data_IF_766989185686
#
_entry.id   IF_766989185686
#
_cell.length_a   1.000
_cell.length_b   1.000
_cell.length_c   1.000
_cell.angle_alpha   90.00
_cell.angle_beta   90.00
_cell.angle_gamma   90.00
#
_symmetry.space_group_name_H-M   'P 1'
#
loop_
_entity.id
_entity.type
_entity.pdbx_description
1 polymer ?
#
# COMPACT_ATOMS: atom_id res chain seq x y z
N UNK A 1 40.70 -4.54 -103.86
CA UNK A 1 39.10 -4.36 -103.68
C UNK A 1 38.84 -4.26 -102.52
N UNK A 2 38.04 -3.64 -102.30
CA UNK A 2 37.52 -3.51 -100.61
C UNK A 2 35.74 -4.33 -100.96
N UNK A 3 35.91 -5.16 -99.98
CA UNK A 3 34.30 -5.60 -99.69
C UNK A 3 33.67 -5.34 -98.75
N UNK A 4 32.67 -4.58 -98.86
CA UNK A 4 32.00 -3.71 -97.76
C UNK A 4 30.52 -4.13 -97.59
N UNK A 5 30.89 -5.39 -96.14
CA UNK A 5 29.86 -6.04 -95.78
C UNK A 5 28.96 -5.16 -94.84
N UNK A 6 27.79 -4.55 -95.25
CA UNK A 6 26.93 -4.14 -94.63
C UNK A 6 25.79 -5.03 -93.61
N UNK A 7 25.88 -5.26 -92.28
CA UNK A 7 24.87 -5.69 -91.55
C UNK A 7 23.81 -5.37 -90.79
N UNK A 8 22.86 -5.85 -90.98
CA UNK A 8 21.37 -5.36 -90.83
C UNK A 8 20.80 -5.17 -89.31
N UNK A 9 20.79 -4.38 -88.58
CA UNK A 9 20.87 -4.35 -87.59
C UNK A 9 19.25 -4.27 -87.09
N UNK A 10 18.50 -5.92 -87.28
CA UNK A 10 17.34 -5.40 -86.46
C UNK A 10 17.22 -5.27 -85.31
N UNK A 11 16.62 -3.74 -84.92
CA UNK A 11 16.24 -3.62 -83.45
C UNK A 11 14.93 -4.42 -83.41
N UNK A 12 15.26 -5.85 -82.30
CA UNK A 12 14.55 -6.31 -81.43
C UNK A 12 14.09 -5.09 -80.37
N UNK A 13 12.43 -4.80 -80.22
CA UNK A 13 12.30 -3.79 -79.41
C UNK A 13 11.76 -4.83 -78.60
N UNK A 14 12.20 -4.68 -77.21
CA UNK A 14 12.47 -5.02 -75.81
C UNK A 14 10.94 -4.23 -75.18
N UNK A 15 10.74 -5.71 -74.82
CA UNK A 15 9.53 -4.76 -74.05
C UNK A 15 9.48 -4.24 -72.98
N UNK A 16 8.86 -2.53 -72.39
CA UNK A 16 8.93 -1.82 -70.98
C UNK A 16 8.65 -3.00 -70.20
N UNK A 17 9.39 -2.45 -68.94
CA UNK A 17 8.54 -3.17 -68.15
C UNK A 17 8.04 -2.03 -67.18
N UNK A 18 6.80 -2.32 -66.81
CA UNK A 18 6.34 -1.23 -66.52
C UNK A 18 5.92 -1.16 -64.70
N UNK A 19 6.70 -1.96 -64.28
CA UNK A 19 6.78 -2.27 -62.55
C UNK A 19 7.79 -3.00 -61.97
N UNK A 20 9.08 -2.14 -61.56
CA UNK A 20 10.19 -2.54 -61.15
C UNK A 20 10.54 -2.24 -59.69
N UNK A 21 10.55 -3.73 -59.13
CA UNK A 21 11.22 -3.74 -57.46
C UNK A 21 12.36 -3.48 -57.44
N UNK A 22 12.37 -2.76 -56.63
CA UNK A 22 13.90 -2.72 -55.88
C UNK A 22 13.92 -3.08 -54.19
N UNK A 23 15.09 -3.93 -53.88
CA UNK A 23 15.45 -4.58 -52.62
C UNK A 23 16.36 -3.96 -51.97
N UNK A 24 16.54 -3.22 -50.92
CA UNK A 24 17.84 -2.78 -50.78
C UNK A 24 18.84 -3.95 -50.37
N UNK A 25 18.24 -5.28 -49.83
CA UNK A 25 18.97 -6.24 -49.35
C UNK A 25 18.58 -7.66 -49.74
N UNK A 26 19.26 -8.26 -50.11
CA UNK A 26 18.62 -9.77 -50.58
C UNK A 26 19.30 -10.76 -49.80
N UNK A 27 20.07 -10.51 -48.45
CA UNK A 27 20.22 -11.54 -47.24
C UNK A 27 20.40 -11.15 -46.33
N UNK A 28 19.72 -11.65 -45.01
CA UNK A 28 19.34 -11.05 -43.91
C UNK A 28 19.10 -12.32 -43.17
N UNK A 29 18.93 -12.07 -41.62
CA UNK A 29 18.99 -13.18 -40.61
C UNK A 29 17.14 -13.17 -40.01
N UNK A 30 16.65 -13.97 -39.52
CA UNK A 30 15.39 -14.40 -39.01
C UNK A 30 14.87 -13.15 -38.41
N UNK A 31 14.07 -12.32 -38.53
CA UNK A 31 13.16 -11.16 -37.77
C UNK A 31 14.13 -9.72 -38.56
N UNK A 32 14.98 -10.14 -39.26
CA UNK A 32 15.63 -9.00 -39.71
C UNK A 32 14.79 -8.12 -40.28
N UNK A 33 14.77 -6.59 -40.80
CA UNK A 33 13.60 -6.08 -41.45
C UNK A 33 14.36 -5.25 -42.58
N UNK A 34 13.82 -5.37 -43.99
CA UNK A 34 14.59 -4.85 -45.17
C UNK A 34 12.62 -4.10 -46.14
N UNK A 35 13.63 -3.08 -46.82
CA UNK A 35 12.58 -2.22 -47.64
C UNK A 35 12.57 -2.99 -49.29
N UNK A 36 11.18 -2.64 -49.43
CA UNK A 36 11.33 -3.15 -50.68
C UNK A 36 10.36 -1.61 -51.38
N UNK A 37 10.89 -1.07 -52.51
CA UNK A 37 10.35 -0.08 -53.30
C UNK A 37 9.67 -0.62 -54.55
N UNK A 38 8.67 0.15 -54.77
CA UNK A 38 7.66 -0.57 -55.87
C UNK A 38 7.76 0.57 -56.47
N UNK A 39 8.60 1.03 -57.80
CA UNK A 39 8.77 1.87 -59.20
C UNK A 39 7.64 1.04 -60.12
N UNK A 40 6.94 2.09 -60.54
CA UNK A 40 5.28 2.59 -61.82
C UNK A 40 5.76 3.16 -62.34
N UNK A 41 6.01 3.07 -63.91
CA UNK A 41 6.31 2.86 -65.24
C UNK A 41 5.09 3.32 -66.04
N UNK A 42 4.78 4.55 -66.31
CA UNK A 42 4.08 4.85 -67.48
C UNK A 42 2.65 4.33 -67.42
N UNK A 43 2.00 4.54 -65.83
CA UNK A 43 0.64 3.85 -65.27
C UNK A 43 0.10 5.61 -65.35
N UNK A 44 -0.84 6.17 -66.27
CA UNK A 44 -2.27 6.82 -65.82
C UNK A 44 -2.79 6.46 -64.77
N UNK A 45 -2.41 7.72 -63.61
CA UNK A 45 -2.74 7.37 -62.42
C UNK A 45 -4.20 7.34 -61.75
N UNK A 46 -5.06 7.09 -62.77
CA UNK A 46 -6.63 6.96 -62.38
C UNK A 46 -7.12 5.46 -62.71
N UNK A 47 -6.14 4.56 -62.90
CA UNK A 47 -7.07 3.46 -62.76
C UNK A 47 -6.07 2.10 -61.82
N UNK A 48 -5.18 2.37 -61.08
CA UNK A 48 -4.53 1.91 -60.22
C UNK A 48 -5.39 1.37 -59.01
N UNK A 49 -5.90 0.25 -59.10
CA UNK A 49 -6.66 -0.30 -57.55
C UNK A 49 -5.38 -1.30 -57.27
N UNK A 50 -4.57 -0.60 -56.20
CA UNK A 50 -3.48 -1.02 -55.33
C UNK A 50 -3.99 -2.01 -54.26
N UNK A 51 -4.78 -1.60 -53.81
CA UNK A 51 -5.62 -2.79 -52.77
C UNK A 51 -5.54 -4.18 -53.70
N UNK A 52 -5.02 -4.78 -54.45
CA UNK A 52 -5.01 -6.11 -54.77
C UNK A 52 -3.68 -6.40 -54.32
N UNK A 53 -2.43 -5.47 -53.85
CA UNK A 53 -1.20 -5.64 -53.67
C UNK A 53 -0.70 -6.59 -52.41
N UNK A 54 -2.13 -6.08 -51.54
CA UNK A 54 -1.78 -6.87 -50.46
C UNK A 54 -1.61 -8.76 -50.27
N UNK A 55 -1.54 -9.32 -52.02
CA UNK A 55 -1.51 -10.76 -51.91
C UNK A 55 0.22 -10.67 -52.76
N UNK A 56 1.21 -9.86 -52.66
CA UNK A 56 2.32 -10.14 -52.98
C UNK A 56 3.67 -10.55 -52.46
N UNK A 57 3.23 -10.01 -51.03
CA UNK A 57 4.13 -10.50 -49.97
C UNK A 57 3.59 -11.73 -49.02
N UNK A 58 2.87 -12.62 -49.23
CA UNK A 58 1.89 -13.76 -48.64
C UNK A 58 3.02 -14.43 -47.70
N UNK A 59 4.70 -14.53 -48.37
CA UNK A 59 5.37 -15.09 -47.67
C UNK A 59 6.26 -14.73 -46.46
N UNK A 60 5.92 -13.08 -46.30
CA UNK A 60 6.38 -11.68 -45.69
C UNK A 60 5.47 -11.35 -45.03
N UNK A 61 5.76 -10.31 -43.70
CA UNK A 61 5.01 -9.78 -42.47
C UNK A 61 4.98 -7.84 -43.17
N UNK A 62 4.39 -7.71 -43.70
CA UNK A 62 4.37 -5.97 -43.93
C UNK A 62 4.34 -5.76 -42.64
N UNK A 63 4.89 -5.04 -41.99
CA UNK A 63 5.99 -3.78 -40.79
C UNK A 63 5.11 -2.72 -40.99
N UNK A 64 4.68 -2.10 -42.59
CA UNK A 64 4.90 -0.55 -43.04
C UNK A 64 4.98 -0.78 -44.42
N UNK A 65 3.50 0.45 -44.47
CA UNK A 65 3.47 0.79 -45.82
C UNK A 65 3.80 2.51 -46.01
N UNK A 66 4.10 2.78 -46.97
CA UNK A 66 4.02 4.17 -47.41
C UNK A 66 2.86 4.60 -48.34
N UNK A 67 2.69 5.53 -48.70
CA UNK A 67 1.25 6.01 -49.61
C UNK A 67 1.95 5.97 -50.90
N UNK A 68 0.90 6.13 -52.02
CA UNK A 68 1.63 6.35 -53.33
C UNK A 68 2.33 7.58 -54.08
N UNK A 69 3.31 7.47 -53.87
CA UNK A 69 3.98 9.31 -54.05
C UNK A 69 4.58 8.87 -55.22
N UNK A 70 4.57 10.64 -56.18
CA UNK A 70 5.29 10.66 -57.54
C UNK A 70 5.70 11.32 -57.65
N UNK A 71 7.29 10.87 -58.45
CA UNK A 71 8.25 11.69 -58.57
C UNK A 71 8.50 12.08 -60.00
N UNK A 72 9.10 12.95 -60.15
CA UNK A 72 9.46 13.69 -61.57
C UNK A 72 10.75 13.47 -61.58
N UNK A 73 11.61 12.23 -62.17
CA UNK A 73 12.78 12.65 -63.38
C UNK A 73 13.37 12.76 -64.31
N UNK A 74 13.71 11.59 -65.16
CA UNK A 74 13.35 11.73 -66.62
C UNK A 74 12.06 11.46 -66.99
N UNK A 75 11.33 10.22 -66.89
CA UNK A 75 10.05 10.05 -66.61
C UNK A 75 9.30 10.28 -65.78
N UNK A 76 8.05 10.75 -65.64
CA UNK A 76 7.02 10.54 -64.51
C UNK A 76 6.78 8.98 -64.47
N UNK A 77 6.92 9.07 -62.83
CA UNK A 77 6.82 7.32 -62.18
C UNK A 77 5.99 8.11 -61.18
N UNK A 78 5.43 6.46 -60.46
CA UNK A 78 4.99 6.36 -59.01
C UNK A 78 6.08 5.04 -58.44
N UNK A 79 5.87 5.68 -57.07
CA UNK A 79 6.64 4.58 -55.78
C UNK A 79 5.96 4.19 -54.83
N UNK A 80 6.27 3.45 -54.25
CA UNK A 80 5.42 2.90 -53.09
C UNK A 80 6.60 1.85 -52.28
N UNK A 81 6.44 2.16 -50.83
CA UNK A 81 7.76 1.85 -49.88
C UNK A 81 7.04 1.07 -48.92
N UNK A 82 7.31 -0.85 -49.16
CA UNK A 82 7.07 -1.18 -47.98
C UNK A 82 8.64 -1.90 -46.99
N UNK A 83 8.22 -1.74 -45.68
CA UNK A 83 8.67 -2.51 -44.87
C UNK A 83 8.27 -3.65 -44.54
N UNK A 84 9.40 -4.71 -44.91
CA UNK A 84 9.13 -6.26 -44.22
C UNK A 84 9.86 -6.58 -43.63
N UNK A 85 9.53 -8.07 -42.60
CA UNK A 85 9.99 -9.21 -42.18
C UNK A 85 9.61 -10.52 -42.54
N UNK A 86 10.22 -11.42 -41.79
CA UNK A 86 10.28 -12.46 -42.15
C UNK A 86 10.63 -13.04 -40.90
N UNK A 87 9.88 -14.50 -40.03
CA UNK A 87 10.31 -15.51 -39.07
C UNK A 87 10.57 -16.61 -39.19
N UNK A 88 10.47 -17.11 -40.74
CA UNK A 88 11.59 -18.24 -40.82
C UNK A 88 12.40 -19.00 -42.03
N UNK A 89 13.32 -19.13 -41.48
CA UNK A 89 14.80 -19.57 -42.21
C UNK A 89 14.20 -20.20 -43.77
N UNK A 90 15.08 -19.35 -44.89
CA UNK A 90 15.21 -20.39 -46.02
C UNK A 90 15.24 -19.00 -47.36
N UNK A 91 14.93 -19.62 -48.32
CA UNK A 91 15.11 -18.74 -49.64
C UNK A 91 13.16 -18.56 -49.51
N UNK A 92 12.61 -17.08 -49.75
CA UNK A 92 11.74 -16.51 -50.12
C UNK A 92 11.64 -15.86 -51.52
N UNK A 93 10.33 -16.15 -52.55
CA UNK A 93 10.47 -15.51 -53.67
C UNK A 93 9.62 -14.32 -53.77
N UNK A 94 9.69 -13.33 -53.61
CA UNK A 94 8.77 -12.01 -54.34
C UNK A 94 8.45 -12.05 -55.68
N UNK A 95 7.37 -13.04 -55.71
CA UNK A 95 6.70 -13.56 -57.21
C UNK A 95 6.22 -12.18 -57.42
N UNK A 96 6.51 -11.98 -58.89
CA UNK A 96 5.02 -11.40 -59.52
C UNK A 96 3.79 -11.99 -59.59
N UNK A 97 2.30 -11.32 -59.21
CA UNK A 97 1.23 -11.75 -59.28
C UNK A 97 0.75 -10.75 -60.07
N UNK A 98 -0.01 -11.49 -60.90
CA UNK A 98 -0.38 -10.40 -61.83
C UNK A 98 -1.72 -9.49 -61.44
N UNK A 99 -1.27 -8.07 -61.64
CA UNK A 99 -2.58 -7.05 -61.57
C UNK A 99 -3.19 -6.93 -63.16
N UNK A 100 -4.20 -7.61 -62.75
CA UNK A 100 -5.20 -6.92 -63.71
C UNK A 100 -6.12 -6.35 -64.27
N UNK A 101 -5.01 -5.38 -64.55
CA UNK A 101 -6.11 -4.02 -65.54
C UNK A 101 -6.98 -4.38 -66.38
N UNK A 102 -8.15 -3.69 -66.54
CA UNK A 102 -9.54 -4.16 -67.04
C UNK A 102 -9.61 -4.43 -68.77
N UNK A 103 -8.10 -4.02 -69.29
CA UNK A 103 -7.79 -4.30 -70.54
C UNK A 103 -6.17 -5.19 -70.89
N UNK A 104 -6.32 -6.32 -71.06
CA UNK A 104 -4.95 -6.74 -71.64
C UNK A 104 -3.71 -6.49 -71.80
N UNK A 105 -3.17 -5.69 -70.86
CA UNK A 105 -1.93 -5.81 -70.63
C UNK A 105 -1.24 -6.41 -69.21
N UNK A 106 -0.62 -7.38 -69.45
CA UNK A 106 -0.06 -8.05 -68.01
C UNK A 106 1.11 -7.07 -67.45
N UNK A 107 0.88 -7.15 -66.42
CA UNK A 107 2.27 -6.11 -65.62
C UNK A 107 3.01 -6.88 -65.18
N UNK A 108 4.14 -7.62 -65.48
CA UNK A 108 5.32 -8.50 -65.01
C UNK A 108 6.33 -7.62 -64.14
N UNK A 109 6.56 -8.82 -63.03
CA UNK A 109 7.62 -7.88 -62.37
C UNK A 109 8.50 -8.86 -62.28
N UNK A 110 10.18 -8.76 -62.38
CA UNK A 110 10.94 -9.56 -62.22
C UNK A 110 11.17 -10.27 -60.80
N UNK A 111 10.85 -12.09 -60.56
CA UNK A 111 11.30 -12.60 -59.09
C UNK A 111 12.39 -12.01 -58.53
N UNK A 112 12.70 -11.48 -57.47
CA UNK A 112 13.61 -10.96 -56.57
C UNK A 112 13.30 -12.07 -55.53
N UNK A 113 14.46 -13.25 -55.49
CA UNK A 113 14.86 -14.00 -53.94
C UNK A 113 15.86 -13.71 -52.69
N UNK A 114 15.11 -13.67 -51.59
CA UNK A 114 15.60 -13.03 -50.40
C UNK A 114 16.13 -14.13 -49.50
N UNK A 115 17.00 -14.45 -49.09
CA UNK A 115 17.66 -15.77 -48.34
C UNK A 115 17.39 -15.04 -46.57
N UNK A 116 16.94 -16.20 -45.83
CA UNK A 116 16.63 -15.67 -44.29
C UNK A 116 17.69 -17.09 -43.70
N UNK A 117 19.04 -16.79 -43.17
CA UNK A 117 19.75 -16.80 -42.14
C UNK A 117 19.16 -17.35 -41.13
N UNK A 118 19.41 -18.33 -40.66
CA UNK A 118 19.51 -18.76 -39.15
C UNK A 118 20.03 -17.78 -38.65
N UNK A 119 19.90 -17.39 -37.34
CA UNK A 119 20.90 -17.20 -36.22
C UNK A 119 21.39 -18.28 -35.84
N UNK A 120 22.70 -18.27 -36.17
CA UNK A 120 24.04 -18.78 -35.06
C UNK A 120 23.87 -18.97 -33.49
N UNK A 121 22.68 -19.56 -33.10
CA UNK A 121 23.02 -20.27 -31.81
C UNK A 121 24.38 -20.60 -31.26
N UNK A 122 24.96 -19.86 -30.65
CA UNK A 122 26.34 -20.20 -29.81
C UNK A 122 26.49 -21.43 -29.16
N UNK A 123 25.24 -21.56 -28.95
CA UNK A 123 24.96 -22.91 -27.81
C UNK A 123 24.42 -24.28 -28.67
N UNK A 124 24.41 -24.37 -29.56
CA UNK A 124 24.89 -25.08 -30.69
C UNK A 124 25.17 -26.68 -30.19
N UNK A 125 26.35 -26.20 -30.03
CA UNK A 125 27.85 -27.39 -29.77
C UNK A 125 28.32 -27.89 -27.98
N UNK A 126 28.04 -26.81 -27.50
CA UNK A 126 28.05 -26.78 -25.51
C UNK A 126 26.89 -26.77 -24.93
N UNK A 127 26.67 -28.00 -24.33
CA UNK A 127 25.67 -28.06 -23.39
C UNK A 127 26.26 -27.44 -22.00
N UNK A 128 25.46 -25.98 -21.56
CA UNK A 128 26.28 -25.68 -20.42
C UNK A 128 25.27 -26.09 -19.04
N UNK A 129 26.20 -26.77 -17.83
CA UNK A 129 25.46 -26.73 -17.06
C UNK A 129 24.57 -25.81 -16.60
N UNK A 130 23.51 -26.47 -15.88
CA UNK A 130 22.83 -25.67 -15.22
C UNK A 130 23.19 -24.43 -14.62
N UNK A 131 22.96 -23.01 -14.50
CA UNK A 131 23.66 -22.28 -13.65
C UNK A 131 23.15 -21.80 -12.63
N UNK A 132 24.40 -22.02 -11.46
CA UNK A 132 24.10 -22.24 -10.34
C UNK A 132 22.80 -21.18 -9.77
N UNK A 133 22.58 -21.12 -8.78
CA UNK A 133 21.67 -19.68 -8.75
C UNK A 133 22.66 -18.73 -8.40
N UNK A 134 22.12 -17.65 -8.95
CA UNK A 134 23.35 -16.19 -9.08
C UNK A 134 23.21 -15.88 -7.36
N UNK A 135 24.47 -15.76 -6.71
CA UNK A 135 24.27 -15.20 -5.51
C UNK A 135 24.14 -13.62 -5.72
N UNK A 136 22.97 -13.29 -5.03
CA UNK A 136 22.45 -11.80 -5.11
C UNK A 136 23.29 -11.22 -3.55
N UNK A 137 24.47 -10.92 -3.58
CA UNK A 137 24.80 -9.63 -2.43
C UNK A 137 23.68 -8.92 -1.65
N UNK A 138 23.42 -9.42 -0.34
CA UNK A 138 22.56 -8.44 0.55
C UNK A 138 23.23 -7.44 0.64
N UNK A 139 22.22 -7.00 -0.19
CA UNK A 139 22.94 -5.02 -0.29
C UNK A 139 21.62 -4.47 1.02
N UNK A 140 22.61 -3.74 1.80
CA UNK A 140 22.36 -3.00 3.30
C UNK A 140 20.71 -2.48 2.80
N UNK A 141 20.65 -1.70 1.08
CA UNK A 141 19.88 -0.71 0.77
C UNK A 141 18.61 -1.47 0.55
N UNK A 142 18.53 -2.87 0.49
CA UNK A 142 17.24 -3.54 0.20
C UNK A 142 16.58 -3.65 1.66
N UNK A 143 17.39 -3.74 2.90
CA UNK A 143 17.07 -3.67 4.24
C UNK A 143 16.02 -2.08 4.72
N UNK A 144 16.55 -1.38 3.51
CA UNK A 144 15.59 0.16 4.38
C UNK A 144 14.15 -0.13 3.28
N UNK A 145 13.77 -0.56 2.85
CA UNK A 145 12.36 -1.12 1.98
C UNK A 145 11.88 -1.85 3.10
N UNK A 146 12.35 -2.62 4.34
CA UNK A 146 11.62 -2.86 5.70
C UNK A 146 11.71 -2.13 6.58
N UNK A 147 12.05 -0.97 6.17
CA UNK A 147 12.20 0.32 7.88
C UNK A 147 10.62 0.07 8.50
N UNK A 148 9.28 0.36 7.48
CA UNK A 148 8.31 0.10 8.21
C UNK A 148 7.99 -1.39 9.16
N UNK A 149 8.16 -2.58 8.34
CA UNK A 149 8.35 -3.59 9.42
C UNK A 149 9.01 -3.58 10.92
N UNK A 150 10.29 -3.17 10.94
CA UNK A 150 11.36 -2.91 12.11
C UNK A 150 10.55 -2.13 12.77
N UNK A 151 9.85 -0.66 12.08
CA UNK A 151 9.19 0.22 12.78
C UNK A 151 8.20 -0.37 13.85
N UNK A 152 6.90 -1.41 12.88
CA UNK A 152 6.23 -2.04 13.33
C UNK A 152 6.41 -2.98 14.46
N UNK A 153 7.69 -3.48 14.74
CA UNK A 153 7.84 -4.49 15.39
C UNK A 153 8.91 -3.93 16.34
N UNK A 154 9.09 -2.55 16.47
CA UNK A 154 9.71 -2.14 17.53
C UNK A 154 8.66 -1.44 18.38
N UNK A 155 7.91 -1.01 17.89
CA UNK A 155 6.22 -0.50 18.39
C UNK A 155 5.56 -1.44 19.08
N UNK A 156 5.72 -2.85 19.05
CA UNK A 156 5.19 -3.74 19.46
C UNK A 156 6.15 -4.11 20.97
N UNK A 157 7.39 -4.16 20.48
CA UNK A 157 8.17 -4.44 21.33
C UNK A 157 8.65 -3.26 22.59
N UNK A 158 7.59 -1.61 21.89
CA UNK A 158 7.84 -1.12 22.95
C UNK A 158 6.64 -0.90 23.99
N UNK A 159 5.22 -1.21 23.14
CA UNK A 159 4.11 -1.43 24.21
C UNK A 159 4.24 -2.47 25.07
N UNK A 160 5.04 -3.57 24.86
CA UNK A 160 4.89 -5.14 25.75
C UNK A 160 5.75 -4.99 26.77
N UNK A 161 7.14 -4.34 26.46
CA UNK A 161 7.68 -3.81 27.74
C UNK A 161 7.14 -2.62 28.49
N UNK A 162 6.56 -1.83 28.12
CA UNK A 162 5.47 -0.56 29.06
C UNK A 162 4.55 -1.18 29.43
N UNK A 163 3.35 -2.08 28.88
CA UNK A 163 2.69 -3.14 29.49
C UNK A 163 3.12 -4.09 30.35
N UNK A 164 4.14 -4.50 30.27
CA UNK A 164 4.60 -5.74 30.96
C UNK A 164 4.56 -5.20 32.32
N UNK A 165 6.17 -3.57 32.16
CA UNK A 165 6.56 -2.76 33.35
C UNK A 165 5.50 -2.27 34.10
N UNK A 166 4.57 -1.92 33.78
CA UNK A 166 3.07 -1.27 34.14
C UNK A 166 1.99 -1.67 34.86
N UNK A 167 1.99 -3.31 34.42
CA UNK A 167 1.06 -4.31 35.16
C UNK A 167 1.98 -4.80 36.25
N UNK A 168 3.79 -5.13 35.94
CA UNK A 168 4.08 -6.44 36.67
C UNK A 168 5.13 -5.43 37.60
N UNK A 169 5.21 -4.23 37.34
CA UNK A 169 6.49 -3.39 38.35
C UNK A 169 5.74 -2.59 39.35
N UNK A 170 4.40 -2.60 39.09
CA UNK A 170 3.69 -1.60 40.01
C UNK A 170 3.11 -1.79 41.63
N UNK A 171 3.86 -2.95 42.04
CA UNK A 171 3.22 -3.04 43.41
C UNK A 171 4.39 -2.59 43.93
N UNK A 172 5.18 -1.62 43.58
CA UNK A 172 5.93 -0.46 44.34
C UNK A 172 6.05 1.00 43.67
N UNK A 173 4.81 1.79 43.66
CA UNK A 173 5.17 2.65 43.26
C UNK A 173 4.46 3.59 45.05
N UNK A 174 5.20 3.87 45.86
CA UNK A 174 5.37 4.76 46.63
C UNK A 174 5.05 6.20 45.97
N UNK A 175 3.58 6.98 45.37
CA UNK A 175 3.69 8.10 45.17
C UNK A 175 3.36 8.68 46.28
N UNK A 176 3.37 9.88 46.39
CA UNK A 176 3.76 10.89 47.55
C UNK A 176 2.42 10.88 48.11
N UNK A 177 1.90 9.87 49.27
CA UNK A 177 1.09 10.19 50.05
C UNK A 177 1.38 11.23 50.90
N UNK A 178 0.38 11.95 51.10
CA UNK A 178 0.51 13.52 51.50
C UNK A 178 0.51 12.71 53.41
N UNK A 179 1.52 13.37 54.07
CA UNK A 179 1.53 12.38 55.37
C UNK A 179 0.63 13.26 56.40
N UNK A 180 -0.04 12.08 56.56
CA UNK A 180 -1.03 12.48 57.24
C UNK A 180 -0.92 12.80 58.65
N UNK A 181 -0.59 13.71 59.48
CA UNK A 181 0.05 13.70 60.47
C UNK A 181 -0.90 13.69 62.10
N UNK A 182 -2.01 13.18 61.59
CA UNK A 182 -3.15 12.70 62.34
C UNK A 182 -4.14 11.24 62.39
N UNK A 183 -4.38 10.60 63.38
CA UNK A 183 -5.20 9.17 62.15
C UNK A 183 -6.20 9.46 61.23
N UNK A 184 -6.20 8.93 60.48
CA UNK A 184 -6.76 8.85 58.63
C UNK A 184 -8.13 8.88 59.66
N UNK A 185 -8.89 8.44 59.97
CA UNK A 185 -10.13 8.45 60.32
C UNK A 185 -10.61 9.90 60.86
N UNK A 186 -10.26 10.38 62.08
CA UNK A 186 -10.05 11.91 62.55
C UNK A 186 -10.02 12.84 61.35
N UNK A 187 -8.41 12.44 60.63
CA UNK A 187 -8.63 13.25 59.10
C UNK A 187 -9.78 13.39 58.51
N UNK A 188 -10.31 12.67 57.86
CA UNK A 188 -11.51 12.31 57.14
C UNK A 188 -12.57 12.75 57.77
N UNK A 189 -12.93 12.82 58.92
CA UNK A 189 -14.32 12.87 59.46
C UNK A 189 -14.45 13.98 59.70
N UNK A 190 -12.87 15.21 59.83
CA UNK A 190 -13.05 16.41 59.72
C UNK A 190 -13.00 16.99 58.45
N UNK A 191 -12.77 16.48 57.35
CA UNK A 191 -12.68 17.10 55.86
C UNK A 191 -14.47 16.81 55.43
N UNK A 192 -15.39 15.74 56.42
CA UNK A 192 -16.68 15.52 56.19
C UNK A 192 -17.77 16.64 56.98
N UNK A 193 -16.86 16.94 57.93
CA UNK A 193 -17.12 17.95 58.92
C UNK A 193 -17.36 19.89 58.03
N UNK A 194 -15.86 19.83 57.48
CA UNK A 194 -16.06 20.98 56.41
C UNK A 194 -16.42 20.80 55.12
N UNK A 195 -16.78 19.73 54.85
CA UNK A 195 -17.87 19.48 53.65
C UNK A 195 -19.31 20.04 53.96
N UNK A 196 -19.60 19.76 55.01
CA UNK A 196 -21.34 19.69 55.23
C UNK A 196 -21.56 20.93 56.19
N UNK A 197 -20.17 22.31 56.66
CA UNK A 197 -20.82 23.53 56.58
C UNK A 197 -20.77 24.26 55.61
N UNK A 198 -20.26 23.93 54.58
CA UNK A 198 -20.24 24.24 53.79
C UNK A 198 -21.36 23.98 52.56
N UNK A 199 -22.24 24.80 52.20
CA UNK A 199 -23.77 25.18 51.98
C UNK A 199 -24.04 24.76 50.33
N UNK A 200 -23.33 23.70 49.97
CA UNK A 200 -23.21 23.63 48.38
C UNK A 200 -24.76 23.20 48.21
N UNK A 201 -25.34 22.55 48.80
CA UNK A 201 -26.38 21.84 48.59
C UNK A 201 -27.76 22.92 48.69
N UNK A 202 -27.36 23.82 49.21
CA UNK A 202 -28.21 25.03 49.10
C UNK A 202 -28.37 26.29 47.91
N UNK A 203 -26.76 26.36 47.83
CA UNK A 203 -26.58 26.78 46.76
C UNK A 203 -26.70 26.03 45.17
N UNK A 204 -27.35 25.15 45.35
CA UNK A 204 -27.28 24.26 43.69
C UNK A 204 -26.36 23.72 43.02
N UNK A 205 -24.80 23.24 44.36
CA UNK A 205 -23.48 23.21 43.25
C UNK A 205 -23.14 22.00 43.60
N UNK A 206 -23.97 20.90 43.03
CA UNK A 206 -24.30 19.56 43.57
C UNK A 206 -23.02 18.96 42.67
N UNK A 207 -22.42 19.24 41.45
CA UNK A 207 -21.01 18.95 41.00
C UNK A 207 -19.90 18.91 41.91
N UNK A 208 -19.81 20.00 42.47
CA UNK A 208 -18.65 20.51 43.15
C UNK A 208 -18.65 19.76 44.64
N UNK A 209 -19.74 19.23 45.56
CA UNK A 209 -20.49 18.98 46.55
C UNK A 209 -20.04 17.06 45.89
N UNK A 210 -20.38 16.72 45.03
CA UNK A 210 -20.21 15.52 44.86
C UNK A 210 -18.74 15.08 44.44
N UNK A 211 -18.11 16.19 43.74
CA UNK A 211 -17.18 15.75 43.83
C UNK A 211 -15.85 15.70 44.99
N UNK A 212 -16.34 16.99 45.87
CA UNK A 212 -15.42 16.85 47.31
C UNK A 212 -15.66 15.51 48.12
N UNK A 213 -16.83 15.34 48.00
CA UNK A 213 -17.41 13.86 48.84
C UNK A 213 -16.77 12.85 48.57
N UNK A 214 -16.52 12.70 47.20
CA UNK A 214 -15.74 11.48 46.12
C UNK A 214 -14.56 11.39 46.57
N UNK A 215 -13.88 12.50 46.57
CA UNK A 215 -12.14 12.81 46.99
C UNK A 215 -12.48 12.68 48.36
N UNK A 216 -13.21 13.15 49.39
CA UNK A 216 -12.68 12.67 50.52
C UNK A 216 -12.76 10.75 51.03
N UNK A 217 -14.56 10.30 50.44
CA UNK A 217 -14.37 9.20 50.18
C UNK A 217 -13.25 7.88 49.84
N UNK A 218 -12.83 8.38 48.36
CA UNK A 218 -11.78 7.72 47.87
C UNK A 218 -10.17 7.86 48.56
N UNK A 219 -10.07 9.25 49.07
CA UNK A 219 -8.78 9.45 50.03
C UNK A 219 -9.07 8.71 50.89
N UNK A 220 -10.24 8.51 52.25
CA UNK A 220 -10.03 7.76 52.70
C UNK A 220 -9.92 6.26 52.85
N UNK A 221 -10.52 5.65 51.15
CA UNK A 221 -10.05 4.28 50.96
C UNK A 221 -8.67 3.88 50.79
N UNK A 222 -7.88 4.76 50.59
CA UNK A 222 -6.32 4.71 49.50
C UNK A 222 -5.94 4.67 50.84
N UNK A 223 -5.66 5.93 51.93
CA UNK A 223 -4.69 5.33 53.33
C UNK A 223 -5.35 4.59 54.04
N UNK A 224 -6.64 4.20 53.74
CA UNK A 224 -7.23 3.27 54.77
C UNK A 224 -6.71 1.96 54.57
N UNK A 225 -7.13 1.63 53.26
CA UNK A 225 -6.96 -0.08 53.01
C UNK A 225 -5.71 -0.08 51.65
N UNK A 226 -4.76 0.65 51.64
CA UNK A 226 -3.63 1.09 50.84
C UNK A 226 -4.38 0.17 49.63
N UNK A 227 -5.17 1.40 48.75
CA UNK A 227 -5.51 0.90 47.47
C UNK A 227 -5.75 1.91 46.34
N UNK A 228 -5.37 2.28 45.33
CA UNK A 228 -4.93 3.44 44.48
C UNK A 228 -6.38 4.25 44.28
N UNK A 229 -7.28 4.18 45.21
CA UNK A 229 -8.68 4.48 44.72
C UNK A 229 -8.55 5.96 44.63
N UNK A 230 -7.92 7.16 44.37
CA UNK A 230 -8.07 8.37 44.22
C UNK A 230 -7.86 8.92 42.27
N UNK A 231 -6.74 7.51 41.70
CA UNK A 231 -6.53 7.66 40.58
C UNK A 231 -7.52 5.98 39.95
N UNK A 232 -8.01 5.55 40.42
CA UNK A 232 -8.85 4.09 39.84
C UNK A 232 -10.14 5.18 39.36
N UNK A 233 -10.99 4.42 37.86
CA UNK A 233 -12.09 4.75 37.39
C UNK A 233 -13.43 4.11 38.34
N UNK A 234 -14.01 4.75 38.06
CA UNK A 234 -15.39 3.83 38.92
C UNK A 234 -15.54 2.50 39.15
N UNK A 235 -14.97 1.95 37.76
CA UNK A 235 -15.36 0.76 37.72
C UNK A 235 -13.84 -0.18 38.31
N UNK A 236 -12.83 0.62 38.26
CA UNK A 236 -11.33 0.09 38.63
C UNK A 236 -11.63 -0.49 40.02
N UNK A 237 -11.84 1.12 40.59
CA UNK A 237 -12.43 1.39 42.04
C UNK A 237 -13.32 0.20 42.63
N UNK A 238 -14.57 -0.42 41.78
CA UNK A 238 -15.51 -1.41 42.44
C UNK A 238 -14.77 -3.03 42.25
N UNK A 239 -13.96 -3.04 41.58
CA UNK A 239 -12.55 -3.98 41.79
C UNK A 239 -12.25 -4.49 42.85
N UNK A 240 -11.47 -3.29 42.80
CA UNK A 240 -10.18 -3.31 43.96
C UNK A 240 -11.54 -3.40 45.45
N UNK A 241 -12.51 -2.72 46.12
CA UNK A 241 -13.08 -3.30 46.66
C UNK A 241 -13.61 -4.17 47.23
N UNK A 242 -13.84 -5.19 45.73
CA UNK A 242 -14.68 -6.56 46.06
C UNK A 242 -13.17 -6.85 46.08
N UNK A 243 -12.20 -7.04 45.88
CA UNK A 243 -10.67 -7.78 46.66
C UNK A 243 -10.74 -7.77 47.82
N UNK A 244 -10.98 -6.65 48.51
CA UNK A 244 -10.69 -6.19 49.91
C UNK A 244 -12.06 -6.24 50.51
N UNK A 245 -12.85 -7.13 50.39
CA UNK A 245 -14.38 -7.87 50.97
C UNK A 245 -15.36 -6.44 51.53
N UNK A 246 -15.22 -5.75 50.71
CA UNK A 246 -15.98 -4.84 50.88
C UNK A 246 -16.93 -4.07 49.87
N UNK A 247 -18.82 -4.78 50.12
CA UNK A 247 -19.42 -5.00 49.64
C UNK A 247 -20.65 -4.02 49.71
N UNK A 248 -20.44 -2.61 50.29
CA UNK A 248 -21.87 -2.27 50.76
C UNK A 248 -23.04 -1.32 49.23
N UNK A 249 -24.23 -1.68 49.39
CA UNK A 249 -24.47 -1.46 48.00
C UNK A 249 -24.60 0.01 48.84
N UNK A 250 -24.83 0.78 49.13
CA UNK A 250 -24.58 2.57 48.85
C UNK A 250 -23.56 3.02 48.37
N UNK A 251 -22.35 1.98 48.42
CA UNK A 251 -21.91 2.93 47.47
C UNK A 251 -21.44 2.50 46.62
N UNK A 252 -22.23 1.57 45.75
CA UNK A 252 -22.25 1.43 44.42
C UNK A 252 -23.25 2.38 43.72
N UNK A 253 -24.62 2.89 44.90
CA UNK A 253 -25.43 3.84 44.40
C UNK A 253 -24.66 5.27 44.22
N UNK A 254 -23.32 5.52 45.29
CA UNK A 254 -23.07 6.58 45.40
C UNK A 254 -22.27 7.01 44.59
N UNK A 255 -21.25 5.93 43.99
CA UNK A 255 -20.89 6.05 42.18
C UNK A 255 -21.16 6.28 41.22
N UNK A 256 -22.58 5.61 41.13
CA UNK A 256 -23.54 5.57 39.88
C UNK A 256 -23.77 7.00 40.43
N UNK A 257 -24.34 7.70 40.99
CA UNK A 257 -25.03 9.06 41.11
C UNK A 257 -23.95 9.91 40.95
N UNK A 258 -22.71 9.88 41.73
CA UNK A 258 -21.39 10.59 41.53
C UNK A 258 -21.21 10.89 39.90
N UNK A 259 -21.22 10.10 39.35
CA UNK A 259 -21.08 10.16 37.72
C UNK A 259 -21.98 10.61 36.95
N UNK A 260 -23.66 10.30 37.24
CA UNK A 260 -24.56 10.86 36.78
C UNK A 260 -24.19 12.47 36.98
N UNK A 261 -23.79 13.28 38.26
CA UNK A 261 -24.07 14.30 38.80
C UNK A 261 -22.81 14.88 37.84
N UNK A 262 -21.86 14.05 37.81
CA UNK A 262 -20.41 14.67 36.55
C UNK A 262 -21.36 15.15 35.40
N UNK A 263 -21.26 14.16 34.63
CA UNK A 263 -21.38 14.15 33.24
C UNK A 263 -22.77 13.69 32.57
N UNK A 264 -23.88 13.49 33.47
CA UNK A 264 -25.22 13.42 32.95
C UNK A 264 -26.41 14.22 33.46
N UNK A 265 -25.75 15.44 33.85
CA UNK A 265 -26.66 16.21 34.34
C UNK A 265 -27.97 16.15 35.21
N UNK A 266 -27.74 14.93 35.82
CA UNK A 266 -28.60 14.22 36.66
C UNK A 266 -28.41 14.35 38.17
N UNK A 267 -29.71 15.29 38.65
CA UNK A 267 -29.72 16.41 39.81
C UNK A 267 -30.44 15.28 40.82
N UNK A 268 -29.91 14.77 41.89
CA UNK A 268 -30.16 13.46 42.72
C UNK A 268 -31.05 14.95 43.71
N UNK A 269 -32.45 14.39 44.37
CA UNK A 269 -32.40 15.40 46.00
C UNK A 269 -31.58 15.82 46.52
N UNK A 270 -31.70 16.74 47.77
CA UNK A 270 -30.97 17.27 48.67
C UNK A 270 -30.85 15.95 50.12
N UNK A 271 -32.34 15.37 49.92
CA UNK A 271 -32.31 14.02 51.29
C UNK A 271 -31.23 12.99 50.81
N UNK A 272 -31.36 12.65 49.50
CA UNK A 272 -30.59 11.63 48.67
C UNK A 272 -29.10 11.92 48.84
N UNK A 273 -28.35 12.98 49.01
CA UNK A 273 -27.13 13.37 49.12
C UNK A 273 -26.50 13.46 50.30
N UNK A 274 -27.43 14.37 51.27
CA UNK A 274 -27.27 14.17 52.67
C UNK A 274 -27.17 12.82 53.44
N UNK A 275 -28.02 11.91 52.87
CA UNK A 275 -28.16 10.24 53.23
C UNK A 275 -26.67 9.77 52.49
N UNK A 276 -26.12 10.24 51.48
CA UNK A 276 -24.77 9.75 50.90
C UNK A 276 -23.80 10.33 52.30
N UNK A 277 -23.70 11.65 52.31
CA UNK A 277 -22.63 11.66 53.34
C UNK A 277 -23.03 11.46 54.69
N UNK A 278 -23.60 10.94 55.13
CA UNK A 278 -23.96 9.90 56.21
C UNK A 278 -24.02 8.99 56.28
N UNK A 279 -24.11 8.11 54.81
CA UNK A 279 -23.38 6.59 55.16
C UNK A 279 -21.91 6.50 54.91
N UNK A 280 -21.22 7.81 54.46
CA UNK A 280 -19.84 7.93 53.83
C UNK A 280 -18.93 7.89 55.27
N UNK A 281 -19.91 9.11 56.46
CA UNK A 281 -19.82 9.25 57.69
C UNK A 281 -19.54 7.85 58.68
N UNK A 282 -20.93 7.28 58.68
CA UNK A 282 -20.57 5.66 59.23
C UNK A 282 -19.55 4.90 58.89
N UNK A 283 -19.31 4.77 57.50
CA UNK A 283 -18.52 3.65 57.09
C UNK A 283 -17.08 4.30 57.59
N UNK A 284 -16.80 5.20 57.90
CA UNK A 284 -15.35 5.70 58.17
C UNK A 284 -15.37 5.51 59.86
N UNK A 285 -16.78 5.55 60.63
CA UNK A 285 -16.70 5.48 61.83
C UNK A 285 -16.63 4.16 62.25
N UNK A 286 -16.97 3.20 61.22
CA UNK A 286 -17.25 1.65 61.07
C UNK A 286 -16.02 1.09 61.09
N UNK A 287 -14.78 1.96 60.15
CA UNK A 287 -14.10 1.24 59.55
C UNK A 287 -12.72 1.62 60.74
N UNK A 288 -12.95 2.37 61.58
CA UNK A 288 -11.83 3.15 62.63
C UNK A 288 -10.92 2.02 62.86
N UNK A 289 -9.62 1.90 63.17
CA UNK A 289 -8.47 1.20 63.83
C UNK A 289 -8.36 1.29 65.05
N UNK A 290 -8.93 0.27 65.85
CA UNK A 290 -8.88 0.20 67.54
C UNK A 290 -7.52 0.73 67.80
N UNK A 291 -7.16 1.05 68.81
CA UNK A 291 -5.73 2.14 69.53
C UNK A 291 -4.98 0.52 69.79
N UNK A 292 -4.22 0.01 69.08
CA UNK A 292 -3.34 -1.11 70.03
C UNK A 292 -3.11 -0.72 71.14
N UNK A 293 -3.29 -1.62 72.39
CA UNK A 293 -2.60 -1.39 73.59
C UNK A 293 -1.58 -1.84 73.12
N UNK A 294 -0.25 -0.78 73.55
CA UNK A 294 1.18 -1.34 73.85
C UNK A 294 1.24 -2.01 75.15
N UNK A 295 1.15 -3.47 75.25
CA UNK A 295 1.19 -4.14 76.41
C UNK A 295 2.95 -4.10 76.56
N UNK A 296 2.98 -2.47 77.51
CA UNK A 296 4.00 -2.31 78.18
C UNK A 296 4.50 -3.74 79.25
N UNK A 297 4.51 -4.83 78.76
CA UNK A 297 5.02 -5.93 79.98
C UNK A 297 5.86 -7.28 79.36
N UNK A 298 6.69 -6.83 78.47
CA UNK A 298 8.00 -8.01 78.15
C UNK A 298 9.20 -6.87 78.04
N UNK A 299 9.57 -6.60 79.09
CA UNK A 299 11.01 -6.55 79.26
C UNK A 299 11.44 -6.93 80.77
N UNK A 300 11.65 -8.42 81.12
CA UNK A 300 11.95 -9.46 82.40
C UNK A 300 11.92 -10.34 82.15
N UNK A 301 12.91 -11.33 81.06
CA UNK A 301 13.83 -12.55 81.44
C UNK A 301 14.92 -12.69 80.69
#
# INVERSE_FOLDING_TARGET
MKQLYILFFVSLSLFSQNIVLDVDTNLLRIGEQFNVTMNYFSIDSLDINLNQAENLFDEFEVLKESGLEKMFDIDTFFYKNYLLTSFDTGIFILSPKIITQQNLDTLSVNPISITFLPVELDSANKFFDIKPPKDVPFKLKELLGYKYVFLILLLILLIYYFTYKYVFKTSNIQESREVIKIPVDIYYLNKIKELSSKKYLEEDKFQLYYTRLSEILRGYLEHRFDIPALESSTYDLKLLLRNININEEWLNDFLRVGDLVKFAKGLPSKKVSESFLKSVKLFIKANKIKPVEENINDINL
#
